data_IF_550057428510
#
_entry.id   IF_550057428510
#
_cell.length_a   1.000
_cell.length_b   1.000
_cell.length_c   1.000
_cell.angle_alpha   90.00
_cell.angle_beta   90.00
_cell.angle_gamma   90.00
#
_symmetry.space_group_name_H-M   'P 1'
#
loop_
_entity.id
_entity.type
_entity.pdbx_description
1 polymer ?
#
# COMPACT_ATOMS: atom_id res chain seq x y z
N UNK A 1 6.37 1.42 -0.97
CA UNK A 1 4.64 1.17 -1.63
C UNK A 1 4.77 1.54 -3.32
N UNK A 2 5.61 1.37 -4.32
CA UNK A 2 5.75 1.18 -5.37
C UNK A 2 6.35 -0.61 -5.36
N UNK A 3 6.96 -0.94 -4.29
CA UNK A 3 7.51 -2.42 -4.13
C UNK A 3 6.34 -3.40 -4.28
N UNK A 4 5.38 -2.73 -3.55
CA UNK A 4 4.13 -3.33 -2.77
C UNK A 4 3.03 -3.64 -4.07
N UNK A 5 3.21 -2.72 -4.71
CA UNK A 5 1.95 -2.83 -5.98
C UNK A 5 2.74 -3.55 -6.98
N UNK A 6 4.16 -3.53 -7.41
CA UNK A 6 4.64 -4.84 -7.88
C UNK A 6 4.81 -5.85 -7.71
N UNK A 7 5.07 -6.41 -6.48
CA UNK A 7 4.48 -7.77 -5.55
C UNK A 7 3.44 -8.23 -6.03
N UNK A 8 2.20 -7.28 -6.19
CA UNK A 8 0.27 -7.71 -6.72
C UNK A 8 0.55 -7.18 -8.02
N UNK A 9 1.24 -7.28 -8.99
CA UNK A 9 1.58 -7.31 -10.35
C UNK A 9 2.14 -8.98 -10.54
N UNK A 10 3.36 -9.00 -9.91
CA UNK A 10 3.99 -10.37 -10.33
C UNK A 10 2.98 -11.61 -9.95
N UNK A 11 2.18 -11.38 -8.64
CA UNK A 11 1.42 -12.45 -7.98
C UNK A 11 0.28 -12.53 -9.07
N UNK A 12 -0.25 -11.54 -9.58
CA UNK A 12 -1.47 -11.57 -10.56
C UNK A 12 -1.16 -12.13 -11.53
N UNK A 13 0.02 -11.94 -12.09
CA UNK A 13 0.93 -13.02 -13.59
C UNK A 13 1.63 -14.25 -13.10
N UNK A 14 1.25 -15.02 -11.92
CA UNK A 14 1.67 -16.06 -11.82
C UNK A 14 3.43 -16.42 -11.80
N UNK A 15 4.42 -15.01 -11.59
CA UNK A 15 5.73 -14.58 -12.07
C UNK A 15 6.61 -14.92 -10.37
N UNK A 16 6.41 -16.41 -10.36
CA UNK A 16 7.43 -16.60 -9.02
C UNK A 16 8.63 -15.96 -9.31
N UNK A 17 9.36 -15.74 -10.12
CA UNK A 17 10.61 -14.98 -10.38
C UNK A 17 10.67 -13.16 -9.75
N UNK A 18 9.63 -12.68 -10.62
CA UNK A 18 9.23 -11.37 -10.18
C UNK A 18 8.73 -10.96 -8.47
N UNK A 19 8.30 -11.86 -8.34
CA UNK A 19 7.41 -12.33 -6.82
C UNK A 19 8.39 -12.16 -5.86
N UNK A 20 9.99 -12.87 -5.91
CA UNK A 20 11.66 -13.10 -5.46
C UNK A 20 11.93 -11.51 -5.40
N UNK A 21 11.92 -11.16 -6.53
CA UNK A 21 12.50 -9.95 -7.02
C UNK A 21 11.98 -8.38 -5.86
N UNK A 22 10.30 -9.11 -5.96
CA UNK A 22 10.46 -7.48 -5.11
C UNK A 22 9.84 -7.92 -3.68
N UNK A 23 9.99 -8.88 -3.06
CA UNK A 23 10.02 -9.67 -1.43
C UNK A 23 11.29 -9.33 -1.29
N UNK A 24 12.79 -9.18 -2.02
CA UNK A 24 13.61 -8.68 -1.78
C UNK A 24 13.59 -7.30 -1.57
N UNK A 25 12.93 -6.69 -2.76
CA UNK A 25 13.14 -5.22 -2.31
C UNK A 25 12.33 -4.28 -1.19
N UNK A 26 11.29 -5.23 -0.94
CA UNK A 26 10.43 -5.15 0.45
C UNK A 26 11.28 -5.53 1.35
N UNK A 27 12.29 -6.47 1.29
CA UNK A 27 12.98 -6.50 2.61
C UNK A 27 14.21 -5.57 2.58
N UNK A 28 14.84 -5.43 1.65
CA UNK A 28 15.41 -4.32 1.55
C UNK A 28 15.24 -2.63 2.19
N UNK A 29 14.34 -2.03 1.96
CA UNK A 29 13.89 -1.48 2.84
C UNK A 29 13.23 -1.24 4.23
N UNK A 30 12.72 -2.48 4.51
CA UNK A 30 13.47 -2.73 6.26
C UNK A 30 14.45 -2.40 6.49
N UNK A 31 15.53 -3.24 6.11
CA UNK A 31 16.78 -3.15 6.29
C UNK A 31 17.42 -1.81 6.63
N UNK A 32 17.21 -0.69 5.25
CA UNK A 32 17.29 0.37 5.53
C UNK A 32 17.23 1.03 6.21
N UNK A 33 15.80 1.25 7.08
CA UNK A 33 15.15 1.87 8.08
C UNK A 33 15.33 1.23 9.64
N UNK A 34 15.65 0.06 9.74
CA UNK A 34 16.61 -0.81 10.41
C UNK A 34 17.98 -0.27 10.87
N UNK A 35 18.73 0.13 9.76
CA UNK A 35 20.35 0.82 9.83
C UNK A 35 20.12 2.70 9.83
N UNK A 36 19.09 2.83 9.39
CA UNK A 36 18.58 5.12 9.85
C UNK A 36 18.51 4.78 11.61
N UNK A 37 17.56 3.73 11.33
CA UNK A 37 16.77 3.72 12.58
C UNK A 37 18.18 3.40 13.89
N UNK A 38 19.23 2.69 13.98
CA UNK A 38 19.89 2.19 14.75
C UNK A 38 21.66 3.27 14.26
N UNK A 39 22.11 3.90 13.15
CA UNK A 39 22.51 5.03 13.21
C UNK A 39 21.84 6.27 14.28
N UNK A 40 20.66 6.40 14.22
CA UNK A 40 20.18 8.16 15.18
C UNK A 40 19.54 7.40 16.57
N UNK A 41 19.65 6.04 17.16
CA UNK A 41 19.31 5.50 18.42
C UNK A 41 18.40 5.06 18.65
N UNK A 42 17.58 4.58 18.01
CA UNK A 42 15.86 5.03 17.99
C UNK A 42 15.55 3.28 17.76
N UNK A 43 15.79 2.89 16.73
CA UNK A 43 15.81 0.71 16.89
C UNK A 43 16.32 0.29 15.93
N UNK A 44 16.29 -1.11 16.19
CA UNK A 44 17.36 -2.18 15.56
C UNK A 44 16.70 -2.90 14.50
N UNK A 45 17.30 -3.56 13.65
CA UNK A 45 16.91 -4.89 13.21
C UNK A 45 16.19 -6.08 14.49
N UNK A 46 16.75 -5.67 15.60
CA UNK A 46 17.03 -7.35 16.58
C UNK A 46 15.24 -6.79 17.00
N UNK A 47 15.10 -5.61 17.76
CA UNK A 47 14.14 -5.13 17.91
C UNK A 47 12.82 -5.22 17.04
N UNK A 48 12.94 -4.80 15.86
CA UNK A 48 12.46 -5.40 14.79
C UNK A 48 11.96 -6.58 14.74
N UNK A 49 12.65 -7.67 14.23
CA UNK A 49 12.86 -9.18 14.41
C UNK A 49 12.06 -9.69 15.60
N UNK A 50 12.57 -9.32 17.04
CA UNK A 50 11.86 -9.80 18.63
C UNK A 50 10.26 -9.12 18.42
N UNK A 51 9.65 -7.80 18.14
CA UNK A 51 8.47 -7.32 17.64
C UNK A 51 7.85 -8.30 17.09
N UNK A 52 8.25 -8.62 15.27
CA UNK A 52 7.35 -9.65 15.04
C UNK A 52 7.33 -10.87 15.52
N UNK A 53 8.41 -11.85 16.18
CA UNK A 53 8.59 -13.21 16.55
C UNK A 53 7.79 -13.28 17.77
N UNK A 54 7.20 -12.43 18.68
CA UNK A 54 6.38 -12.06 19.34
C UNK A 54 5.15 -12.16 19.07
N UNK A 55 4.90 -11.30 18.03
CA UNK A 55 3.34 -10.92 17.68
C UNK A 55 3.32 -12.13 16.93
N UNK A 56 4.29 -12.97 16.11
CA UNK A 56 3.82 -14.24 15.62
C UNK A 56 3.37 -15.27 16.83
N UNK A 57 4.31 -15.67 17.94
CA UNK A 57 3.65 -16.45 19.09
C UNK A 57 2.34 -16.52 19.59
N UNK A 58 2.28 -15.00 19.92
CA UNK A 58 0.57 -14.28 20.27
C UNK A 58 -0.49 -14.92 19.62
N UNK A 59 -0.20 -14.44 18.45
CA UNK A 59 -1.43 -14.83 17.31
C UNK A 59 -1.56 -16.31 16.53
N UNK A 60 -0.75 -16.81 17.01
CA UNK A 60 -0.85 -18.31 16.75
C UNK A 60 -0.41 -19.08 17.33
N UNK A 61 -1.30 -19.00 18.71
CA UNK A 61 -1.58 -20.27 19.66
C UNK A 61 -1.22 -21.57 19.20
N UNK A 62 -2.09 -21.75 18.06
CA UNK A 62 -2.37 -23.31 17.15
C UNK A 62 -0.65 -24.15 16.82
N UNK A 63 0.07 -23.05 16.59
CA UNK A 63 1.63 -23.53 15.98
C UNK A 63 2.34 -23.35 17.14
N UNK A 64 2.55 -22.76 18.46
CA UNK A 64 3.09 -22.90 19.43
C UNK A 64 3.03 -22.74 20.60
N UNK A 65 2.19 -23.38 20.57
CA UNK A 65 1.08 -24.06 22.26
C UNK A 65 -0.18 -25.11 22.14
N UNK A 66 -0.61 -25.52 23.15
CA UNK A 66 -1.29 -26.57 23.17
C UNK A 66 -2.73 -26.45 22.82
N UNK A 67 -3.03 -25.27 22.18
CA UNK A 67 -4.25 -24.97 21.70
C UNK A 67 -4.54 -25.59 19.98
N UNK A 68 -5.61 -26.80 20.15
CA UNK A 68 -5.63 -27.36 18.98
C UNK A 68 -6.91 -26.60 18.38
N UNK A 69 -6.44 -26.26 16.82
CA UNK A 69 -7.35 -25.79 16.37
C UNK A 69 -7.56 -26.90 15.12
N UNK A 70 -9.19 -27.55 14.78
CA UNK A 70 -9.80 -28.59 14.21
C UNK A 70 -10.22 -28.07 13.01
N UNK A 71 -10.54 -26.65 13.02
CA UNK A 71 -10.96 -26.05 11.62
C UNK A 71 -10.73 -25.02 11.59
N UNK A 72 -11.34 -24.08 10.19
CA UNK A 72 -10.41 -22.65 9.90
C UNK A 72 -11.09 -21.92 10.59
N UNK A 73 -12.65 -21.99 11.17
CA UNK A 73 -13.50 -21.54 11.96
C UNK A 73 -13.17 -21.03 13.39
N UNK A 74 -12.16 -21.97 13.79
CA UNK A 74 -11.65 -22.54 15.08
C UNK A 74 -10.36 -21.72 15.00
N UNK A 75 -9.81 -21.80 14.28
CA UNK A 75 -8.72 -20.75 13.47
C UNK A 75 -8.77 -19.65 13.57
N UNK A 76 -9.81 -18.94 13.10
CA UNK A 76 -9.98 -17.54 12.75
C UNK A 76 -10.42 -17.03 14.45
N UNK A 77 -11.20 -17.88 14.95
CA UNK A 77 -12.00 -17.51 16.45
C UNK A 77 -10.69 -17.28 17.50
N UNK A 78 -10.09 -17.81 17.41
CA UNK A 78 -8.53 -18.19 18.05
C UNK A 78 -8.02 -16.84 17.72
N UNK A 79 -7.63 -16.79 16.50
CA UNK A 79 -7.10 -15.53 16.05
C UNK A 79 -7.84 -14.38 16.50
N UNK A 80 -8.71 -13.81 16.24
CA UNK A 80 -9.69 -12.84 16.63
C UNK A 80 -9.58 -12.49 18.15
N UNK A 81 -9.69 -13.74 19.25
CA UNK A 81 -9.78 -13.46 20.47
C UNK A 81 -7.96 -13.00 20.68
N UNK A 82 -7.07 -13.65 20.39
CA UNK A 82 -5.82 -13.24 20.78
C UNK A 82 -5.18 -11.66 20.05
N UNK A 83 -5.69 -11.51 19.24
CA UNK A 83 -5.79 -10.00 18.62
C UNK A 83 -6.57 -9.28 19.40
N UNK A 84 -7.64 -9.36 19.82
CA UNK A 84 -8.94 -8.29 20.64
C UNK A 84 -7.98 -8.34 22.01
N UNK A 85 -7.22 -9.36 22.75
CA UNK A 85 -6.39 -9.28 23.81
C UNK A 85 -5.19 -8.14 23.75
N UNK A 86 -4.91 -7.68 22.72
CA UNK A 86 -3.82 -6.79 22.23
C UNK A 86 -3.99 -5.06 22.53
N UNK A 87 -5.03 -5.34 22.98
CA UNK A 87 -5.84 -3.88 23.41
C UNK A 87 -5.91 -2.68 22.72
N UNK A 88 -5.29 -3.07 21.27
CA UNK A 88 -5.26 -2.13 20.50
C UNK A 88 -6.68 -1.42 19.87
N UNK A 89 -7.34 0.06 19.45
CA UNK A 89 -8.13 0.66 18.64
C UNK A 89 -8.38 -0.41 17.79
N UNK A 90 -9.37 -0.82 17.41
CA UNK A 90 -9.63 -1.13 16.36
C UNK A 90 -9.48 -0.67 14.65
N UNK A 91 -8.49 -0.61 14.36
CA UNK A 91 -8.37 0.21 13.21
C UNK A 91 -8.37 0.30 12.08
N UNK A 92 -9.32 1.01 11.58
CA UNK A 92 -9.84 1.16 10.17
C UNK A 92 -8.68 0.01 9.22
N UNK A 93 -9.41 -0.73 8.68
CA UNK A 93 -8.52 -2.05 7.91
C UNK A 93 -8.39 -0.87 6.61
N UNK A 94 -7.15 -0.28 6.61
CA UNK A 94 -6.97 0.22 5.33
C UNK A 94 -7.29 -0.61 4.15
N UNK A 95 -6.63 -2.04 4.22
CA UNK A 95 -6.78 -2.87 2.85
C UNK A 95 -8.80 -2.84 2.59
N UNK A 96 -9.74 -2.75 3.93
CA UNK A 96 -10.88 -2.84 3.13
C UNK A 96 -11.33 -1.65 2.91
N UNK A 97 -10.68 -0.50 3.45
CA UNK A 97 -10.86 0.84 2.56
C UNK A 97 -10.11 0.67 1.37
N UNK A 98 -9.45 0.22 1.01
CA UNK A 98 -8.75 0.33 -0.12
C UNK A 98 -9.56 -0.42 -0.94
N UNK A 99 -9.82 -1.63 -0.54
CA UNK A 99 -10.06 -2.83 -1.77
C UNK A 99 -11.87 -2.27 -2.27
N UNK A 100 -12.31 -1.42 -1.20
CA UNK A 100 -14.05 -1.36 -1.19
C UNK A 100 -13.62 -0.42 -2.51
N UNK A 101 -12.76 0.41 -2.29
CA UNK A 101 -12.69 2.02 -2.90
C UNK A 101 -11.94 1.47 -4.85
N UNK A 102 -10.95 0.31 -4.48
CA UNK A 102 -10.25 -0.45 -5.62
C UNK A 102 -11.38 -0.99 -6.31
N UNK A 103 -12.20 -2.14 -6.03
CA UNK A 103 -13.23 -2.93 -6.51
C UNK A 103 -14.87 -1.93 -6.96
N UNK A 104 -14.97 -1.00 -6.34
CA UNK A 104 -15.98 0.07 -6.78
C UNK A 104 -15.02 0.63 -8.45
N UNK A 105 -13.91 1.16 -8.49
CA UNK A 105 -13.33 1.73 -9.45
C UNK A 105 -12.91 0.58 -10.67
N UNK A 106 -12.98 -0.58 -10.32
CA UNK A 106 -12.67 -1.68 -11.13
C UNK A 106 -14.25 -2.32 -11.42
N UNK A 107 -15.04 -2.22 -10.98
CA UNK A 107 -16.74 -2.52 -11.51
C UNK A 107 -17.22 -1.62 -12.36
N UNK A 108 -16.88 -0.12 -12.33
CA UNK A 108 -16.87 0.95 -13.16
C UNK A 108 -16.88 0.46 -14.92
N UNK A 109 -16.02 0.02 -15.17
CA UNK A 109 -15.53 -0.43 -16.57
C UNK A 109 -16.22 -2.36 -16.88
N UNK A 110 -16.24 -2.73 -15.63
CA UNK A 110 -16.84 -4.26 -15.83
C UNK A 110 -17.97 -4.67 -16.69
N UNK A 111 -19.05 -3.63 -16.20
CA UNK A 111 -20.54 -3.66 -16.39
C UNK A 111 -20.72 -2.55 -17.16
N UNK A 112 -19.98 -2.07 -18.19
CA UNK A 112 -19.90 -1.67 -19.78
C UNK A 112 -19.05 -2.37 -20.74
N UNK A 113 -20.00 -2.85 -21.88
CA UNK A 113 -19.64 -3.26 -23.02
C UNK A 113 -19.06 -1.70 -23.58
N UNK A 114 -17.51 -1.68 -23.09
CA UNK A 114 -16.83 -0.55 -23.83
C UNK A 114 -16.15 -0.68 -25.37
N UNK A 115 -17.10 -0.41 -26.10
CA UNK A 115 -16.74 -0.82 -27.84
C UNK A 115 -15.60 0.44 -28.10
N UNK A 116 -14.71 0.03 -28.73
CA UNK A 116 -13.46 1.16 -29.10
C UNK A 116 -14.07 2.85 -29.38
N UNK A 117 -15.54 2.93 -30.16
CA UNK A 117 -15.99 4.20 -29.96
C UNK A 117 -16.02 5.14 -28.54
N UNK A 118 -16.48 4.66 -27.22
CA UNK A 118 -16.91 4.36 -25.98
C UNK A 118 -15.38 4.82 -25.55
N UNK A 119 -14.69 3.96 -25.98
CA UNK A 119 -12.99 4.05 -25.04
C UNK A 119 -12.81 5.26 -25.67
N UNK A 120 -12.52 5.84 -27.18
CA UNK A 120 -12.42 6.68 -27.62
C UNK A 120 -13.13 8.08 -26.82
N UNK A 121 -14.24 8.48 -26.76
CA UNK A 121 -14.73 9.11 -26.49
C UNK A 121 -14.22 9.66 -25.06
N UNK A 122 -14.24 8.84 -24.10
CA UNK A 122 -13.84 8.96 -22.74
C UNK A 122 -12.18 9.02 -22.85
N UNK A 123 -11.66 8.85 -23.51
CA UNK A 123 -10.12 9.41 -23.47
C UNK A 123 -10.03 10.60 -24.21
N UNK A 124 -11.00 11.43 -25.09
CA UNK A 124 -11.30 12.77 -25.64
C UNK A 124 -12.07 13.32 -24.40
N UNK A 125 -12.80 13.41 -23.78
CA UNK A 125 -13.72 13.88 -22.45
C UNK A 125 -12.62 14.00 -21.33
N UNK A 126 -11.22 13.29 -21.06
CA UNK A 126 -10.69 13.52 -20.18
C UNK A 126 -9.24 14.27 -20.89
N UNK A 127 -8.85 14.40 -21.64
CA UNK A 127 -8.07 15.27 -22.28
C UNK A 127 -8.68 16.75 -22.10
N UNK A 128 -10.25 17.02 -22.18
CA UNK A 128 -11.10 18.34 -22.08
C UNK A 128 -10.75 18.58 -20.82
N UNK A 129 -10.88 17.71 -19.49
CA UNK A 129 -10.55 18.24 -18.18
C UNK A 129 -9.08 18.51 -17.69
N UNK A 130 -8.20 17.70 -18.22
CA UNK A 130 -6.50 18.24 -17.84
C UNK A 130 -6.44 19.67 -18.38
N UNK A 131 -7.29 20.12 -19.79
CA UNK A 131 -6.67 21.70 -20.05
C UNK A 131 -7.09 22.78 -19.04
N UNK A 132 -7.95 22.51 -17.69
CA UNK A 132 -8.35 23.53 -16.63
C UNK A 132 -6.86 23.61 -15.88
N UNK A 133 -6.12 22.51 -16.07
CA UNK A 133 -4.67 22.60 -15.23
C UNK A 133 -3.85 23.24 -15.85
N UNK A 134 -3.52 23.42 -16.93
CA UNK A 134 -2.80 24.42 -17.79
C UNK A 134 -3.28 26.34 -17.24
N UNK A 135 -4.31 26.50 -16.49
CA UNK A 135 -4.65 27.64 -15.81
C UNK A 135 -4.40 27.78 -14.59
N UNK A 136 -3.72 26.61 -14.07
CA UNK A 136 -2.74 26.80 -12.50
C UNK A 136 -1.27 26.70 -12.95
N UNK A 137 -0.65 26.02 -13.50
CA UNK A 137 0.85 26.33 -14.42
C UNK A 137 1.10 27.65 -15.29
N UNK A 138 0.33 28.17 -15.18
CA UNK A 138 0.36 29.68 -16.14
C UNK A 138 0.56 30.52 -14.72
N UNK A 139 -0.72 30.34 -13.69
CA UNK A 139 -0.06 31.59 -12.41
C UNK A 139 1.05 31.39 -11.68
N UNK A 140 1.53 30.10 -11.69
CA UNK A 140 2.87 29.77 -10.91
C UNK A 140 3.87 30.37 -12.33
N UNK A 141 4.05 30.06 -13.06
CA UNK A 141 4.80 30.92 -14.42
C UNK A 141 5.01 32.41 -14.24
N UNK A 142 3.40 33.02 -13.68
CA UNK A 142 3.24 35.01 -13.68
C UNK A 142 4.25 35.15 -12.22
N UNK A 143 3.94 34.38 -11.37
CA UNK A 143 4.64 34.57 -9.90
C UNK A 143 5.70 34.27 -10.10
N UNK A 144 6.31 33.26 -10.22
CA UNK A 144 7.98 32.85 -10.45
C UNK A 144 8.54 33.94 -11.51
N UNK A 145 7.67 34.76 -12.15
CA UNK A 145 8.59 35.80 -13.42
C UNK A 145 8.73 37.46 -12.29
N UNK A 146 7.93 37.29 -11.14
CA UNK A 146 7.80 38.88 -10.77
C UNK A 146 8.50 38.43 -9.29
N UNK A 147 9.03 37.43 -8.84
CA UNK A 147 10.16 37.21 -7.73
C UNK A 147 11.62 37.10 -8.36
N UNK A 148 11.55 36.75 -9.63
CA UNK A 148 13.42 36.68 -10.43
C UNK A 148 13.34 37.75 -10.81
N UNK A 149 12.93 38.95 -11.41
CA UNK A 149 12.71 40.34 -11.57
C UNK A 149 13.12 41.48 -11.14
N UNK A 150 12.63 41.57 -9.81
CA UNK A 150 13.28 42.24 -8.61
C UNK A 150 14.55 42.04 -8.29
N UNK A 151 14.95 40.74 -8.03
CA UNK A 151 16.34 41.15 -7.66
C UNK A 151 18.09 41.18 -8.82
N UNK A 152 17.77 41.84 -9.79
CA UNK A 152 18.57 42.76 -10.51
C UNK A 152 18.15 44.06 -10.95
N UNK A 153 18.52 44.93 -10.15
CA UNK A 153 18.71 46.49 -10.31
C UNK A 153 18.86 46.43 -8.55
#
# INVERSE_FOLDING_TARGET
MEETFELFEAIDNEDDWHMIEELGDILLQVLLHASIGKKYGYFDINEIVESLSAKMIRRHPHIFADEEANNIEDLKQIWSTAKSKEGKVDRVKFEKVFAEHFLKMYDKPKNKTLDEAALKNIFRARRRRNMRLDKYLKVSRLVKRRTLGERNQ
#
